data_IF_180834627411
#
_entry.id   IF_180834627411
#
_cell.length_a   1.000
_cell.length_b   1.000
_cell.length_c   1.000
_cell.angle_alpha   90.00
_cell.angle_beta   90.00
_cell.angle_gamma   90.00
#
_symmetry.space_group_name_H-M   'P 1'
#
loop_
_entity.id
_entity.type
_entity.pdbx_description
1 polymer ?
#
# COMPACT_ATOMS: atom_id res chain seq x y z
N UNK A 1 -11.74 15.82 9.09
CA UNK A 1 -10.56 14.16 8.56
C UNK A 1 -9.38 13.76 8.61
N UNK A 2 -8.45 15.05 7.97
CA UNK A 2 -6.77 14.18 8.31
C UNK A 2 -6.48 14.70 9.68
N UNK A 3 -7.05 16.16 10.25
CA UNK A 3 -6.98 16.52 11.58
C UNK A 3 -7.49 15.69 12.93
N UNK A 4 -8.58 15.02 12.01
CA UNK A 4 -9.32 13.85 13.12
C UNK A 4 -8.17 12.30 13.37
N UNK A 5 -7.70 11.97 12.24
CA UNK A 5 -6.59 10.84 12.29
C UNK A 5 -5.20 11.73 12.82
N UNK A 6 -4.88 12.38 12.14
CA UNK A 6 -3.18 13.17 12.77
C UNK A 6 -3.11 13.65 13.69
N UNK A 7 -4.42 14.49 14.34
CA UNK A 7 -4.56 15.04 15.85
C UNK A 7 -4.62 13.95 16.55
N UNK A 8 -4.74 12.33 16.64
CA UNK A 8 -4.23 11.33 17.31
C UNK A 8 -3.24 11.97 18.30
N UNK A 9 -3.10 11.29 19.47
CA UNK A 9 -1.95 11.51 20.22
C UNK A 9 -0.68 10.58 19.91
N UNK A 10 0.52 11.37 19.38
CA UNK A 10 1.48 10.58 19.56
C UNK A 10 2.63 10.59 20.91
N UNK A 11 3.50 9.92 20.56
CA UNK A 11 4.19 9.32 21.53
C UNK A 11 5.27 8.80 20.53
N UNK A 12 6.45 8.42 20.70
CA UNK A 12 7.87 7.85 20.98
C UNK A 12 7.57 6.56 20.01
N UNK A 13 6.76 5.70 21.28
CA UNK A 13 6.79 4.58 21.35
C UNK A 13 5.50 4.50 20.33
N UNK A 14 4.27 4.77 20.07
CA UNK A 14 3.16 4.79 19.59
C UNK A 14 3.72 4.90 18.04
N UNK A 15 4.39 5.95 17.72
CA UNK A 15 4.91 6.32 16.28
C UNK A 15 5.69 5.63 15.46
N UNK A 16 6.91 5.25 16.48
CA UNK A 16 7.27 3.86 16.36
C UNK A 16 6.75 2.47 15.79
N UNK A 17 5.91 2.08 16.56
CA UNK A 17 4.77 1.25 15.85
C UNK A 17 3.97 1.14 14.87
N UNK A 18 3.36 2.90 14.99
CA UNK A 18 2.61 3.03 13.58
C UNK A 18 3.96 2.96 12.39
N UNK A 19 4.93 3.78 12.57
CA UNK A 19 5.91 3.59 11.20
C UNK A 19 6.51 2.31 10.71
N UNK A 20 6.45 1.34 11.64
CA UNK A 20 6.30 -0.47 11.25
C UNK A 20 5.61 -0.72 10.17
N UNK A 21 4.42 -0.61 11.14
CA UNK A 21 3.01 -1.00 10.17
C UNK A 21 3.19 0.08 8.94
N UNK A 22 3.86 1.70 8.73
CA UNK A 22 3.42 1.91 7.10
C UNK A 22 4.68 1.13 6.60
N UNK A 23 5.70 0.94 7.01
CA UNK A 23 7.33 0.36 6.16
C UNK A 23 6.96 -0.88 5.57
N UNK A 24 5.95 -1.77 6.32
CA UNK A 24 5.15 -2.91 5.71
C UNK A 24 4.53 -2.69 4.60
N UNK A 25 3.67 -1.44 4.19
CA UNK A 25 3.46 -1.25 2.98
C UNK A 25 4.10 -0.63 1.86
N UNK A 26 5.57 -0.31 2.37
CA UNK A 26 6.42 -0.11 1.17
C UNK A 26 6.61 -0.91 -0.46
N UNK A 27 6.22 -2.26 -0.21
CA UNK A 27 6.25 -3.06 -1.07
C UNK A 27 7.28 -3.88 -0.26
N UNK A 28 7.66 -4.02 -0.41
CA UNK A 28 9.04 -5.21 0.68
C UNK A 28 8.26 -6.24 1.60
N UNK A 29 7.87 -5.41 2.02
CA UNK A 29 7.03 -6.57 3.02
C UNK A 29 5.72 -7.44 2.32
N UNK A 30 5.25 -6.38 1.52
CA UNK A 30 3.91 -7.47 0.39
C UNK A 30 5.01 -8.77 -0.58
N UNK A 31 6.24 -8.31 -1.02
CA UNK A 31 6.63 -9.08 -1.40
C UNK A 31 7.16 -10.53 -0.46
N UNK A 32 7.54 -10.21 0.89
CA UNK A 32 8.07 -10.89 1.87
C UNK A 32 6.89 -11.97 2.07
N UNK A 33 5.72 -11.59 2.30
CA UNK A 33 4.79 -11.67 2.27
C UNK A 33 4.17 -13.16 1.12
N UNK A 34 4.52 -12.31 -0.44
CA UNK A 34 4.22 -13.41 -1.12
C UNK A 34 5.18 -14.09 -1.17
N UNK A 35 6.29 -14.28 -0.92
CA UNK A 35 7.49 -15.40 -1.04
C UNK A 35 6.91 -16.76 -0.15
N UNK A 36 6.76 -16.19 1.17
CA UNK A 36 5.83 -16.98 2.58
C UNK A 36 4.83 -17.82 1.57
N UNK A 37 3.99 -17.20 0.71
CA UNK A 37 2.49 -17.55 0.38
C UNK A 37 2.91 -18.83 -0.57
N UNK A 38 4.24 -17.86 -1.54
CA UNK A 38 4.07 -18.77 -3.09
C UNK A 38 5.26 -20.59 -2.28
N UNK A 39 5.83 -20.15 -1.31
CA UNK A 39 7.01 -21.47 -0.44
C UNK A 39 5.68 -22.79 -0.06
N UNK A 40 4.82 -22.12 0.90
CA UNK A 40 3.71 -22.71 1.80
C UNK A 40 2.40 -22.99 0.67
N UNK A 41 2.21 -22.62 -0.26
CA UNK A 41 0.75 -23.08 -0.89
C UNK A 41 0.69 -23.76 -2.20
N UNK A 42 1.82 -24.53 -2.40
CA UNK A 42 2.04 -25.38 -3.62
C UNK A 42 1.98 -24.71 -4.86
N UNK A 43 1.45 -24.85 -5.73
CA UNK A 43 0.93 -24.43 -7.38
C UNK A 43 -0.17 -23.14 -7.25
N UNK A 44 -0.73 -23.29 -6.22
CA UNK A 44 -2.01 -22.11 -6.06
C UNK A 44 -0.89 -21.08 -5.36
N UNK A 45 -0.19 -21.62 -4.14
CA UNK A 45 0.50 -20.48 -3.56
C UNK A 45 1.43 -19.81 -4.57
N UNK A 46 2.37 -20.40 -5.07
CA UNK A 46 3.07 -19.75 -5.91
C UNK A 46 2.29 -18.99 -6.87
N UNK A 47 1.28 -18.79 -7.91
CA UNK A 47 0.55 -17.81 -8.25
C UNK A 47 0.16 -16.84 -7.48
N UNK A 48 -0.62 -17.02 -6.89
CA UNK A 48 -0.98 -15.93 -5.74
C UNK A 48 0.39 -15.20 -5.22
N UNK A 49 1.79 -15.62 -4.60
CA UNK A 49 2.92 -14.87 -4.33
C UNK A 49 3.41 -14.12 -5.10
N UNK A 50 3.46 -14.86 -6.38
CA UNK A 50 3.71 -13.85 -7.34
C UNK A 50 2.89 -12.19 -7.67
N UNK A 51 1.56 -12.93 -7.50
CA UNK A 51 0.68 -11.73 -7.93
C UNK A 51 0.86 -10.83 -7.00
N UNK A 52 1.22 -11.02 -6.06
CA UNK A 52 0.71 -10.44 -4.87
C UNK A 52 2.12 -9.64 -5.23
N UNK A 53 4.10 -10.16 -4.91
CA UNK A 53 4.57 -9.23 -5.27
C UNK A 53 4.60 -8.33 -6.52
N UNK A 54 4.52 -8.88 -7.82
CA UNK A 54 3.97 -7.87 -8.96
C UNK A 54 2.92 -7.22 -8.81
N UNK A 55 1.92 -7.60 -8.09
CA UNK A 55 0.64 -6.30 -8.09
C UNK A 55 1.51 -5.35 -6.97
N UNK A 56 2.31 -5.27 -6.15
CA UNK A 56 2.57 -4.26 -5.44
C UNK A 56 3.52 -3.50 -5.85
N UNK A 57 5.05 -4.45 -6.26
CA UNK A 57 6.22 -3.70 -6.95
C UNK A 57 5.53 -3.02 -8.23
N UNK A 58 5.12 -3.19 -9.27
CA UNK A 58 4.53 -3.14 -10.08
C UNK A 58 3.33 -1.77 -10.10
N UNK A 59 2.72 -1.28 -9.11
CA UNK A 59 1.38 -0.64 -8.65
C UNK A 59 2.85 0.98 -7.89
N UNK A 60 3.74 -0.03 -7.06
CA UNK A 60 4.84 1.34 -6.52
C UNK A 60 5.47 1.81 -8.36
N UNK A 61 5.66 0.91 -8.71
CA UNK A 61 7.14 1.62 -9.93
C UNK A 61 5.29 2.84 -10.56
N UNK A 62 4.56 2.29 -10.73
CA UNK A 62 3.27 3.36 -12.14
C UNK A 62 3.38 4.03 -11.22
N UNK A 63 2.58 3.95 -9.89
CA UNK A 63 2.75 5.46 -8.79
C UNK A 63 3.85 6.50 -9.24
N UNK A 64 5.02 5.97 -8.85
CA UNK A 64 5.92 6.90 -8.77
C UNK A 64 6.49 7.26 -9.99
N UNK A 65 6.26 6.55 -11.30
CA UNK A 65 7.50 7.28 -12.32
C UNK A 65 5.74 7.92 -13.57
N UNK A 66 4.79 7.39 -13.35
CA UNK A 66 3.86 7.44 -14.16
C UNK A 66 2.38 8.67 -13.70
N UNK A 67 2.31 8.64 -12.12
CA UNK A 67 1.10 9.30 -11.84
C UNK A 67 1.65 10.46 -11.07
N UNK A 68 2.86 10.41 -10.35
CA UNK A 68 3.10 11.27 -9.23
C UNK A 68 3.48 12.46 -10.45
N UNK A 69 4.40 12.20 -11.41
CA UNK A 69 4.79 13.63 -11.62
C UNK A 69 3.78 14.30 -12.66
N UNK A 70 2.44 13.67 -12.91
CA UNK A 70 1.58 14.40 -13.20
C UNK A 70 0.73 15.66 -12.57
N UNK A 71 0.10 14.58 -11.50
CA UNK A 71 -0.60 15.77 -9.81
C UNK A 71 0.38 16.87 -9.43
N UNK A 72 1.76 16.65 -9.00
CA UNK A 72 2.84 17.92 -7.96
C UNK A 72 1.84 18.20 -7.08
N UNK A 73 1.05 17.44 -6.09
CA UNK A 73 0.61 17.63 -5.07
C UNK A 73 1.12 17.82 -4.01
N UNK A 74 1.59 19.13 -3.09
CA UNK A 74 2.37 19.12 -1.86
C UNK A 74 2.21 18.50 -1.11
N UNK A 75 2.86 17.79 0.20
CA UNK A 75 2.36 17.08 1.26
C UNK A 75 1.70 18.00 2.40
N UNK A 76 0.84 17.30 3.06
CA UNK A 76 0.65 17.65 4.59
C UNK A 76 1.53 18.73 5.04
N UNK A 77 2.87 18.24 5.30
CA UNK A 77 3.65 19.04 6.15
C UNK A 77 4.30 20.09 5.27
N UNK A 78 4.42 20.09 4.12
CA UNK A 78 4.40 21.18 3.19
C UNK A 78 3.39 22.27 3.33
N UNK A 79 1.87 21.99 3.10
CA UNK A 79 1.39 22.87 2.95
C UNK A 79 0.30 23.12 4.03
N UNK A 80 0.46 22.73 5.45
CA UNK A 80 0.07 23.10 6.53
C UNK A 80 1.03 23.18 7.63
N UNK A 81 2.11 23.25 6.98
CA UNK A 81 3.35 22.99 8.34
C UNK A 81 2.69 22.03 9.54
N UNK A 82 2.11 21.00 9.56
CA UNK A 82 1.83 20.06 10.40
C UNK A 82 3.47 19.17 10.60
N UNK A 83 3.31 18.15 11.88
CA UNK A 83 4.22 17.83 12.20
C UNK A 83 4.12 16.26 10.96
N UNK A 84 5.60 15.66 10.79
CA UNK A 84 5.76 14.66 10.28
C UNK A 84 6.77 13.67 10.96
N UNK A 85 6.37 12.62 11.31
CA UNK A 85 6.79 11.62 12.10
C UNK A 85 7.64 10.90 10.75
N UNK A 86 9.38 10.52 10.96
CA UNK A 86 9.65 9.72 9.48
C UNK A 86 10.86 10.90 8.50
N UNK A 87 11.13 10.15 7.51
CA UNK A 87 11.70 11.25 6.93
C UNK A 87 10.64 11.62 5.60
N UNK A 88 11.59 12.81 5.69
CA UNK A 88 10.59 14.05 4.37
C UNK A 88 11.11 14.07 3.12
N UNK A 89 9.85 13.69 2.60
CA UNK A 89 10.42 13.41 1.49
C UNK A 89 9.78 14.38 0.03
N UNK A 90 10.65 14.36 -0.84
CA UNK A 90 10.51 15.34 -1.77
C UNK A 90 9.38 15.21 -2.86
N UNK A 91 8.90 14.29 -3.13
CA UNK A 91 7.61 13.53 -4.01
C UNK A 91 6.94 13.95 -3.81
N UNK A 92 5.83 13.92 -4.79
CA UNK A 92 4.11 14.02 -4.55
C UNK A 92 3.46 13.97 -3.80
N UNK A 93 2.35 14.58 -3.07
CA UNK A 93 1.71 13.73 -2.00
C UNK A 93 1.04 12.70 -2.29
N UNK A 94 0.09 13.10 -3.95
CA UNK A 94 -0.86 12.19 -4.79
C UNK A 94 -0.27 11.65 -5.82
N UNK A 95 -0.74 10.56 -5.75
CA UNK A 95 -1.32 9.89 -5.02
C UNK A 95 -0.47 9.12 -3.70
N UNK A 96 -1.13 8.11 -2.94
CA UNK A 96 -0.19 7.48 -1.98
C UNK A 96 0.61 6.15 -2.50
N UNK A 97 1.35 6.01 -2.79
CA UNK A 97 2.17 4.73 -2.88
C UNK A 97 2.15 3.41 -2.12
N UNK A 98 2.71 3.97 -0.64
CA UNK A 98 2.52 2.94 0.16
C UNK A 98 0.94 2.38 0.30
N UNK A 99 -0.54 3.26 0.05
CA UNK A 99 -1.86 2.55 0.33
C UNK A 99 -1.71 2.18 -1.02
N UNK A 100 -1.70 2.35 -2.06
CA UNK A 100 -1.45 1.65 -3.90
C UNK A 100 -1.19 0.47 -3.74
N UNK A 101 0.28 0.20 -3.08
CA UNK A 101 1.02 -1.03 -3.21
C UNK A 101 0.56 -2.12 -2.39
N UNK A 102 -0.51 -1.53 -0.74
CA UNK A 102 -0.88 -2.31 0.15
C UNK A 102 -1.91 -3.11 -0.31
N UNK A 103 -3.28 -2.16 -1.15
CA UNK A 103 -4.26 -2.57 -1.66
C UNK A 103 -3.87 -3.42 -2.92
N UNK A 104 -3.08 -3.19 -3.55
CA UNK A 104 -2.71 -3.94 -4.76
C UNK A 104 -2.47 -5.56 -4.95
N UNK A 105 -1.66 -5.52 -3.70
CA UNK A 105 -1.06 -7.09 -2.96
C UNK A 105 -2.15 -7.61 -2.35
N UNK A 106 -3.34 -7.22 -1.83
CA UNK A 106 -4.61 -7.54 -0.61
C UNK A 106 -5.43 -7.81 -2.10
N UNK A 107 -5.39 -7.52 -2.80
CA UNK A 107 -6.51 -7.73 -3.85
C UNK A 107 -6.07 -8.92 -4.68
N UNK A 108 -4.92 -8.96 -5.19
CA UNK A 108 -3.83 -10.07 -5.71
C UNK A 108 -3.93 -11.61 -4.58
N UNK A 109 -3.52 -10.98 -3.80
CA UNK A 109 -3.59 -12.33 -2.38
C UNK A 109 -4.76 -12.37 -2.54
N UNK A 110 -5.94 -11.76 -1.96
CA UNK A 110 -7.45 -12.02 -2.03
C UNK A 110 -8.11 -13.03 -2.50
N UNK A 111 -7.70 -12.54 -4.02
CA UNK A 111 -8.32 -13.38 -5.28
C UNK A 111 -7.97 -14.61 -5.69
N UNK A 112 -6.57 -15.22 -4.90
CA UNK A 112 -6.97 -16.55 -5.08
C UNK A 112 -6.95 -16.98 -3.60
N UNK A 113 -6.90 -16.15 -2.34
CA UNK A 113 -7.51 -17.25 -1.35
C UNK A 113 -8.64 -15.81 -0.42
N UNK A 114 -9.95 -16.05 -1.10
CA UNK A 114 -10.93 -14.93 -0.58
C UNK A 114 -10.59 -14.98 1.08
N UNK A 115 -10.86 -16.43 1.80
CA UNK A 115 -11.10 -16.13 3.33
C UNK A 115 -9.42 -15.07 3.99
N UNK A 116 -8.70 -15.18 3.22
CA UNK A 116 -7.75 -13.73 3.71
C UNK A 116 -8.46 -12.81 3.23
N UNK A 117 -9.39 -12.01 2.83
CA UNK A 117 -9.73 -10.63 2.48
C UNK A 117 -9.52 -9.92 3.45
N UNK A 118 -10.79 -10.33 4.41
CA UNK A 118 -10.53 -9.19 5.99
C UNK A 118 -9.69 -8.97 6.37
N UNK A 119 -8.42 -10.17 6.70
CA UNK A 119 -7.25 -9.66 6.80
C UNK A 119 -6.45 -8.76 5.90
N UNK A 120 -6.20 -9.07 5.02
CA UNK A 120 -4.86 -8.50 4.34
C UNK A 120 -5.74 -7.03 3.92
N UNK A 121 -6.80 -6.91 3.74
CA UNK A 121 -7.68 -5.45 3.30
C UNK A 121 -7.22 -4.85 5.00
N UNK A 122 -7.73 -5.49 6.09
CA UNK A 122 -7.40 -4.77 7.24
C UNK A 122 -5.98 -4.46 7.42
N UNK A 123 -5.00 -4.88 7.03
CA UNK A 123 -3.82 -4.33 7.12
C UNK A 123 -3.26 -3.27 6.14
N UNK A 124 -3.93 -3.16 4.42
CA UNK A 124 -4.19 -2.52 3.61
C UNK A 124 -4.29 -1.44 4.03
N UNK A 125 -5.14 -1.35 4.80
CA UNK A 125 -6.52 0.18 5.62
C UNK A 125 -5.79 0.47 6.54
N UNK A 126 -4.50 -0.10 7.54
CA UNK A 126 -3.90 0.42 8.70
C UNK A 126 -2.69 0.93 7.59
N UNK A 127 -2.30 0.48 6.87
CA UNK A 127 -1.15 1.25 6.02
C UNK A 127 -1.43 2.82 5.71
N UNK A 128 -2.86 2.76 4.96
CA UNK A 128 -2.91 3.56 5.00
C UNK A 128 -3.69 4.65 5.66
N UNK A 129 -4.45 4.52 6.83
CA UNK A 129 -4.25 5.34 8.03
C UNK A 129 -3.19 5.46 8.58
N UNK A 130 -2.24 5.35 8.82
CA UNK A 130 -0.61 4.95 9.00
C UNK A 130 -0.29 6.26 8.68
N UNK A 131 -0.33 6.29 7.29
CA UNK A 131 0.53 7.70 6.03
C UNK A 131 -0.58 8.59 6.41
N UNK A 132 -1.60 8.85 6.91
CA UNK A 132 -2.18 10.30 7.23
C UNK A 132 -1.95 10.71 8.67
N UNK A 133 -1.86 9.08 9.73
CA UNK A 133 -1.68 9.51 11.08
C UNK A 133 -0.02 10.92 11.18
N UNK A 134 0.80 9.79 10.12
CA UNK A 134 1.91 10.12 10.07
C UNK A 134 2.26 11.43 9.34
N UNK A 135 1.54 12.19 9.20
CA UNK A 135 1.56 13.35 8.45
C UNK A 135 2.18 13.39 7.04
N UNK A 136 2.38 12.45 6.35
CA UNK A 136 2.79 11.83 4.84
C UNK A 136 1.89 12.42 4.05
N UNK A 137 0.55 12.04 3.88
CA UNK A 137 -0.48 11.87 2.97
C UNK A 137 -1.95 12.69 3.66
N UNK A 138 -2.46 13.29 2.65
CA UNK A 138 -4.14 13.23 3.06
C UNK A 138 -4.68 12.25 3.15
N UNK A 139 -6.17 12.22 3.36
CA UNK A 139 -7.58 11.18 3.31
C UNK A 139 -7.25 11.11 1.95
N UNK A 140 -7.70 11.60 1.18
CA UNK A 140 -7.71 11.56 -0.07
C UNK A 140 -6.52 10.82 -1.00
N UNK A 141 -5.72 11.10 -0.86
CA UNK A 141 -4.05 10.45 -1.04
C UNK A 141 -4.15 9.04 -1.48
N UNK A 142 -4.73 8.91 0.19
CA UNK A 142 -5.13 7.43 0.63
C UNK A 142 -5.56 6.85 -0.07
N UNK A 143 -7.31 7.23 -0.31
CA UNK A 143 -8.23 6.81 -1.18
C UNK A 143 -8.11 6.98 -2.37
N UNK A 144 -7.43 7.48 -2.84
CA UNK A 144 -6.86 7.79 -4.56
C UNK A 144 -5.78 6.40 -4.69
N UNK A 145 -5.04 5.87 -3.90
CA UNK A 145 -4.43 4.79 -3.65
C UNK A 145 -4.59 3.97 -3.50
N UNK A 146 -6.03 3.54 -2.61
CA UNK A 146 -6.59 2.33 -2.52
C UNK A 146 -7.08 2.06 -3.66
N UNK A 147 -7.99 2.90 -4.77
CA UNK A 147 -8.53 2.47 -5.97
C UNK A 147 -7.58 2.02 -6.88
N UNK A 148 -6.14 2.75 -7.36
CA UNK A 148 -5.72 2.07 -8.07
C UNK A 148 -5.04 0.85 -7.69
N UNK A 149 -4.86 0.61 -6.51
CA UNK A 149 -4.46 -0.25 -5.80
C UNK A 149 -5.07 -1.92 -6.04
N UNK A 150 -6.74 -1.29 -5.82
CA UNK A 150 -7.54 -2.63 -6.24
C UNK A 150 -7.51 -2.84 -7.69
N UNK A 151 -7.68 -1.62 -8.61
CA UNK A 151 -7.78 -1.71 -10.08
C UNK A 151 -6.38 -2.57 -10.43
N UNK A 152 -5.04 -2.43 -9.98
CA UNK A 152 -4.15 -2.74 -10.46
C UNK A 152 -3.98 -4.38 -10.06
N UNK A 153 -4.23 -4.60 -8.61
CA UNK A 153 -4.37 -6.08 -7.72
C UNK A 153 -5.29 -6.71 -8.79
N UNK A 154 -6.47 -6.75 -9.29
CA UNK A 154 -7.10 -7.13 -10.05
C UNK A 154 -6.60 -7.42 -11.32
N UNK A 155 -6.08 -6.50 -11.63
CA UNK A 155 -5.76 -6.67 -13.12
C UNK A 155 -4.55 -8.03 -13.34
N UNK A 156 -3.33 -7.73 -12.04
CA UNK A 156 -2.18 -8.54 -12.38
C UNK A 156 -2.75 -10.25 -11.60
N UNK A 157 -3.93 -10.24 -10.91
CA UNK A 157 -4.17 -11.80 -10.01
C UNK A 157 -5.13 -12.23 -11.71
N UNK A 158 -5.98 -11.50 -12.19
CA UNK A 158 -6.77 -11.79 -13.32
C UNK A 158 -5.60 -12.38 -14.79
N UNK A 159 -4.67 -11.48 -15.00
CA UNK A 159 -3.68 -12.02 -15.98
C UNK A 159 -3.07 -13.65 -15.44
N UNK A 160 -2.61 -13.58 -13.97
CA UNK A 160 -1.77 -14.55 -13.37
C UNK A 160 -2.77 -16.25 -13.26
N UNK A 161 -4.12 -15.71 -13.45
CA UNK A 161 -5.03 -16.41 -13.51
C UNK A 161 -5.67 -17.22 -14.74
N UNK A 162 -4.91 -16.62 -15.56
CA UNK A 162 -4.93 -17.43 -17.83
C UNK A 162 -3.70 -18.71 -17.38
N UNK A 163 -4.70 -19.48 -17.95
CA UNK A 163 -3.62 -20.97 -17.72
C UNK A 163 -2.47 -20.70 -18.86
N UNK A 164 -2.02 -19.65 -19.41
CA UNK A 164 -0.93 -19.99 -19.98
C UNK A 164 0.27 -19.24 -19.65
N UNK A 165 0.03 -18.94 -18.01
CA UNK A 165 1.27 -17.87 -17.76
C UNK A 165 2.12 -18.71 -16.17
N UNK A 166 1.87 -20.09 -16.88
CA UNK A 166 2.28 -20.94 -15.11
C UNK A 166 1.82 -22.82 -15.39
#
# INVERSE_FOLDING_TARGET
>A
MFEAIHGLPHSAQSDRYISLVSDLGEGLGWVAAGIGVAWLGGRKGRRAGIATALASLGTTYAVQRMVKPIFRRRRPFVAREVMVVGIRTADASFPSGHTASSFAAATALATFYPKAAPLVFTLATLVGASRVHLGHHFPSDVAAGAVIGVGTGTVTAWLLKLPRFL
#
